data_IF_168258279630
#
_entry.id   IF_168258279630
#
_cell.length_a   1.000
_cell.length_b   1.000
_cell.length_c   1.000
_cell.angle_alpha   90.00
_cell.angle_beta   90.00
_cell.angle_gamma   90.00
#
_symmetry.space_group_name_H-M   'P 1'
#
loop_
_entity.id
_entity.type
_entity.pdbx_description
1 polymer ?
#
# COMPACT_ATOMS: atom_id res chain seq x y z
N UNK A 1 -21.73 -18.66 7.86
CA UNK A 1 -21.09 -17.91 9.25
C UNK A 1 -19.65 -16.77 8.45
N UNK A 2 -19.94 -15.75 8.93
CA UNK A 2 -19.08 -14.97 7.91
C UNK A 2 -17.80 -14.52 9.63
N UNK A 3 -16.81 -14.65 8.70
CA UNK A 3 -15.59 -14.34 9.80
C UNK A 3 -14.93 -13.33 9.37
N UNK A 4 -15.12 -12.93 7.95
CA UNK A 4 -14.17 -11.66 7.39
C UNK A 4 -14.49 -10.65 7.02
N UNK A 5 -14.43 -9.60 6.47
CA UNK A 5 -14.68 -8.75 5.46
C UNK A 5 -13.46 -8.14 4.78
N UNK A 6 -13.91 -8.12 3.57
CA UNK A 6 -12.74 -8.06 2.65
C UNK A 6 -13.29 -6.59 1.91
N UNK A 7 -12.80 -5.30 1.74
CA UNK A 7 -13.18 -4.69 1.21
C UNK A 7 -12.25 -3.01 0.31
N UNK A 8 -12.38 -2.71 -0.41
CA UNK A 8 -11.68 -1.41 -0.99
C UNK A 8 -10.92 -0.56 -0.25
N UNK A 9 -10.02 0.32 -0.65
CA UNK A 9 -10.11 1.69 0.53
C UNK A 9 -10.74 2.84 -0.13
N UNK A 10 -11.98 2.63 -0.19
CA UNK A 10 -13.23 3.86 -0.54
C UNK A 10 -13.28 4.48 0.80
N UNK A 11 -13.87 5.51 0.70
CA UNK A 11 -14.02 6.51 1.87
C UNK A 11 -15.00 5.68 2.93
N UNK A 12 -15.91 5.30 2.36
CA UNK A 12 -17.05 4.69 3.54
C UNK A 12 -16.79 3.84 3.62
N UNK A 13 -16.28 2.88 3.11
CA UNK A 13 -15.65 1.58 3.55
C UNK A 13 -14.46 1.59 4.97
N UNK A 14 -13.44 2.77 4.57
CA UNK A 14 -12.74 3.36 5.98
C UNK A 14 -13.74 4.24 7.12
N UNK A 15 -14.51 4.36 6.76
CA UNK A 15 -15.29 5.17 7.95
C UNK A 15 -16.21 3.83 8.76
N UNK A 16 -16.57 3.19 8.21
CA UNK A 16 -16.93 1.86 8.53
C UNK A 16 -16.42 1.17 9.19
N UNK A 17 -15.35 0.54 8.84
CA UNK A 17 -14.34 0.39 9.53
C UNK A 17 -13.72 1.08 10.95
N UNK A 18 -13.45 2.08 11.03
CA UNK A 18 -13.35 3.20 11.68
C UNK A 18 -14.01 3.19 12.80
N UNK A 19 -15.61 3.12 12.68
CA UNK A 19 -16.55 2.92 13.62
C UNK A 19 -16.65 1.49 14.29
N UNK A 20 -16.43 0.54 13.90
CA UNK A 20 -16.23 -0.48 14.22
C UNK A 20 -14.89 -0.98 14.78
N UNK A 21 -13.50 -0.23 14.86
CA UNK A 21 -12.29 -0.64 15.34
C UNK A 21 -12.50 0.37 17.06
N UNK A 22 -11.57 -0.75 17.95
CA UNK A 22 -12.37 0.22 19.49
C UNK A 22 -11.16 0.67 19.44
N UNK A 23 -11.47 1.37 20.86
CA UNK A 23 -10.67 2.96 20.96
C UNK A 23 -8.85 2.63 21.73
N UNK A 24 -9.05 1.29 22.27
CA UNK A 24 -7.74 0.54 22.37
C UNK A 24 -7.32 -0.73 20.77
N UNK A 25 -6.56 -0.24 20.06
CA UNK A 25 -6.30 -0.47 19.54
C UNK A 25 -5.55 -2.26 19.57
N UNK A 26 -5.88 -3.29 19.26
CA UNK A 26 -4.89 -4.43 20.15
C UNK A 26 -3.34 -4.41 19.82
N UNK A 27 -2.74 -4.17 20.50
CA UNK A 27 -1.34 -4.34 20.42
C UNK A 27 -0.44 -4.83 19.44
N UNK A 28 -1.43 -5.65 18.43
CA UNK A 28 -0.31 -5.62 17.25
C UNK A 28 -0.81 -4.62 16.24
N UNK A 29 -1.38 -3.67 17.09
CA UNK A 29 -1.68 -2.36 15.86
C UNK A 29 -2.18 -2.97 13.83
N UNK A 30 -1.81 -3.95 13.76
CA UNK A 30 -1.78 -4.53 12.11
C UNK A 30 -3.25 -5.03 12.08
N UNK A 31 -3.79 -6.00 12.78
CA UNK A 31 -5.06 -6.30 12.80
C UNK A 31 -6.23 -5.60 12.93
N UNK A 32 -7.18 -5.41 12.30
CA UNK A 32 -8.50 -4.84 12.77
C UNK A 32 -9.07 -5.50 13.03
N UNK A 33 -10.15 -5.87 13.70
CA UNK A 33 -10.95 -7.15 13.97
C UNK A 33 -12.20 -5.97 14.98
N UNK A 34 -13.75 -7.09 15.14
CA UNK A 34 -14.93 -6.63 15.82
C UNK A 34 -15.43 -7.92 16.72
N UNK A 35 -16.10 -7.57 17.53
CA UNK A 35 -17.08 -9.05 17.57
C UNK A 35 -17.99 -8.54 17.17
N UNK A 36 -18.47 -10.24 16.72
CA UNK A 36 -19.51 -10.35 16.26
C UNK A 36 -20.69 -10.19 16.99
N UNK A 37 -21.79 -9.52 16.85
CA UNK A 37 -22.79 -9.46 17.53
C UNK A 37 -24.09 -10.50 17.57
N UNK A 38 -23.99 -10.78 16.73
CA UNK A 38 -24.78 -12.49 16.51
C UNK A 38 -24.26 -13.54 17.40
N UNK A 39 -22.78 -13.71 17.10
CA UNK A 39 -22.08 -14.37 17.89
C UNK A 39 -20.75 -14.22 18.41
N UNK A 40 -21.22 -13.58 19.85
CA UNK A 40 -20.24 -12.67 20.76
C UNK A 40 -18.94 -13.86 21.00
N UNK A 41 -18.55 -15.17 20.67
CA UNK A 41 -17.51 -16.03 20.92
C UNK A 41 -16.46 -15.90 20.10
N UNK A 42 -17.33 -14.60 18.94
CA UNK A 42 -15.86 -14.85 17.43
C UNK A 42 -15.80 -13.74 16.44
N UNK A 43 -14.76 -13.40 16.90
CA UNK A 43 -14.73 -12.20 15.74
C UNK A 43 -14.82 -12.30 14.11
N UNK A 44 -14.81 -10.67 14.01
CA UNK A 44 -14.99 -10.49 12.65
C UNK A 44 -13.65 -9.74 12.22
N UNK A 45 -12.65 -10.29 11.03
CA UNK A 45 -11.69 -9.54 10.51
C UNK A 45 -11.92 -8.52 9.58
N UNK A 46 -11.16 -7.51 9.52
CA UNK A 46 -11.23 -6.50 8.69
C UNK A 46 -9.72 -6.32 7.32
N UNK A 47 -10.39 -7.02 6.43
CA UNK A 47 -8.81 -6.83 5.21
C UNK A 47 -9.10 -5.74 4.08
N UNK A 48 -7.96 -4.91 4.25
CA UNK A 48 -7.96 -4.44 2.34
C UNK A 48 -7.80 -5.45 1.84
N UNK A 49 -8.48 -5.09 0.29
CA UNK A 49 -8.20 -5.36 -1.19
C UNK A 49 -6.96 -4.97 -1.35
N UNK A 50 -6.05 -6.61 -1.53
CA UNK A 50 -4.64 -6.48 -1.48
C UNK A 50 -3.92 -6.14 -3.48
N UNK A 51 -5.17 -6.25 -4.69
CA UNK A 51 -4.97 -6.01 -5.56
C UNK A 51 -5.43 -4.43 -5.99
N UNK A 52 -6.01 -4.06 -5.53
CA UNK A 52 -6.60 -2.81 -5.34
C UNK A 52 -5.18 -1.79 -4.52
N UNK A 53 -4.64 -2.29 -3.44
CA UNK A 53 -3.32 -1.54 -2.44
C UNK A 53 -2.49 -2.04 -4.02
N UNK A 54 -1.57 -2.67 -4.92
CA UNK A 54 -0.93 -3.38 -5.04
C UNK A 54 -1.19 -1.59 -6.50
N UNK A 55 -2.24 -1.71 -7.05
CA UNK A 55 -2.75 -0.39 -7.91
C UNK A 55 -2.47 0.62 -7.66
N UNK A 56 -3.05 1.02 -6.31
CA UNK A 56 -2.50 2.38 -6.03
C UNK A 56 -1.37 2.65 -5.51
N UNK A 57 -0.63 1.37 -5.01
CA UNK A 57 0.93 1.68 -4.79
C UNK A 57 1.96 2.00 -5.92
N UNK A 58 1.03 1.00 -7.00
CA UNK A 58 1.85 1.29 -8.31
C UNK A 58 1.77 2.45 -8.86
N UNK A 59 0.17 3.18 -8.78
CA UNK A 59 0.12 4.76 -9.24
C UNK A 59 0.76 5.46 -8.94
N UNK A 60 1.19 5.32 -7.24
CA UNK A 60 1.50 6.59 -6.86
C UNK A 60 3.49 6.26 -6.82
N UNK A 61 3.98 5.18 -6.95
CA UNK A 61 5.22 5.39 -7.35
C UNK A 61 5.41 5.69 -8.94
N UNK A 62 4.69 5.68 -9.88
CA UNK A 62 5.09 5.98 -10.88
C UNK A 62 4.60 7.16 -11.23
N UNK A 63 3.59 7.85 -10.18
CA UNK A 63 3.14 9.13 -9.91
C UNK A 63 4.83 10.66 -9.29
N UNK A 64 5.17 9.34 -8.72
CA UNK A 64 6.86 9.81 -7.82
C UNK A 64 7.99 10.27 -8.82
N UNK A 65 7.67 10.19 -10.16
CA UNK A 65 8.76 10.91 -11.11
C UNK A 65 8.70 12.44 -11.31
N UNK A 66 10.10 12.33 -11.47
CA UNK A 66 10.25 14.50 -11.19
C UNK A 66 9.97 14.71 -12.66
N UNK A 67 8.80 15.25 -12.80
CA UNK A 67 8.91 15.92 -14.00
C UNK A 67 8.79 17.32 -14.38
N UNK A 68 9.19 18.03 -15.37
CA UNK A 68 8.86 19.83 -15.20
C UNK A 68 7.10 20.15 -15.12
N UNK A 69 6.57 19.43 -14.91
CA UNK A 69 4.83 19.86 -14.80
C UNK A 69 4.84 19.01 -13.22
N UNK A 70 5.28 18.23 -12.45
CA UNK A 70 5.52 17.95 -11.11
C UNK A 70 6.62 17.97 -10.33
N UNK A 71 7.19 19.30 -10.24
CA UNK A 71 7.91 19.86 -9.43
C UNK A 71 7.37 19.72 -8.04
N UNK A 72 6.59 20.05 -7.53
CA UNK A 72 6.24 19.87 -6.08
C UNK A 72 5.24 18.74 -5.30
N UNK A 73 5.13 17.65 -5.95
CA UNK A 73 4.87 16.54 -5.54
C UNK A 73 5.72 15.52 -4.56
N UNK A 74 5.69 15.79 -3.79
CA UNK A 74 6.09 14.93 -2.72
C UNK A 74 6.32 13.07 -2.84
N UNK A 75 7.82 12.79 -3.33
CA UNK A 75 8.34 11.63 -3.57
C UNK A 75 8.26 10.64 -2.27
N UNK A 76 7.12 11.35 -0.98
CA UNK A 76 7.46 10.45 0.07
C UNK A 76 6.85 8.97 0.57
N UNK A 77 6.27 8.70 -0.87
CA UNK A 77 5.49 7.12 -0.63
C UNK A 77 6.46 5.71 -0.43
N UNK A 78 7.57 5.75 -0.88
CA UNK A 78 8.79 4.75 -0.90
C UNK A 78 9.68 5.16 -0.38
N UNK A 79 10.39 4.46 0.91
CA UNK A 79 11.62 4.92 1.67
C UNK A 79 11.96 3.88 2.25
N UNK A 80 13.70 3.53 1.98
CA UNK A 80 14.16 2.58 2.28
C UNK A 80 15.35 3.17 3.28
N UNK A 81 15.78 3.24 4.24
CA UNK A 81 17.00 3.27 5.19
C UNK A 81 16.72 5.24 4.90
N UNK A 82 16.11 5.47 4.92
CA UNK A 82 15.97 7.01 5.08
C UNK A 82 16.01 7.67 3.89
N UNK A 83 16.10 6.76 2.74
CA UNK A 83 16.45 7.15 1.40
C UNK A 83 15.15 7.10 0.02
N UNK A 84 14.71 7.92 -0.20
CA UNK A 84 14.00 7.73 -1.69
C UNK A 84 13.81 6.66 -2.40
N UNK A 85 12.84 5.96 -2.66
CA UNK A 85 12.67 4.95 -3.99
C UNK A 85 12.05 5.50 -4.69
N UNK A 86 12.46 6.15 -6.02
CA UNK A 86 11.24 7.16 -6.81
C UNK A 86 11.17 6.29 -8.13
N UNK A 87 10.49 6.30 -9.65
CA UNK A 87 10.38 5.84 -10.65
C UNK A 87 11.45 6.10 -11.23
N UNK A 88 12.35 7.03 -11.32
CA UNK A 88 13.50 7.25 -12.02
C UNK A 88 14.83 6.51 -11.56
N UNK A 89 14.54 5.83 -10.24
CA UNK A 89 15.46 5.15 -9.76
C UNK A 89 15.22 3.73 -10.46
N UNK A 90 14.63 3.06 -10.62
CA UNK A 90 14.17 2.25 -11.70
C UNK A 90 14.41 2.35 -13.21
N UNK A 91 14.40 3.24 -13.54
CA UNK A 91 14.58 3.57 -15.08
C UNK A 91 16.16 3.28 -15.01
N UNK A 92 16.99 4.38 -13.79
CA UNK A 92 18.29 3.87 -14.15
C UNK A 92 18.96 2.66 -14.21
N UNK A 93 18.61 1.80 -12.92
CA UNK A 93 18.53 0.34 -12.62
C UNK A 93 18.22 -0.26 -14.15
N UNK A 94 17.06 -0.28 -14.68
CA UNK A 94 16.83 -0.59 -15.99
C UNK A 94 17.78 -0.27 -16.71
N UNK A 95 18.71 0.61 -17.12
CA UNK A 95 19.42 1.24 -18.03
C UNK A 95 20.66 1.10 -17.81
N UNK A 96 20.72 0.82 -16.95
CA UNK A 96 22.35 0.13 -16.10
C UNK A 96 22.23 -1.48 -16.54
N UNK A 97 21.73 -2.04 -16.07
CA UNK A 97 21.67 -3.73 -16.44
C UNK A 97 21.72 -3.50 -18.30
N UNK A 98 21.00 -2.91 -18.69
CA UNK A 98 20.67 -3.32 -20.27
C UNK A 98 21.82 -2.97 -20.74
N UNK A 99 22.79 -1.88 -20.05
CA UNK A 99 24.10 -1.66 -21.05
C UNK A 99 25.28 -2.55 -20.33
N UNK A 100 25.25 -3.25 -18.93
CA UNK A 100 26.06 -4.76 -18.67
C UNK A 100 25.35 -5.63 -19.91
N UNK A 101 24.33 -6.31 -20.34
CA UNK A 101 24.06 -6.78 -20.90
C UNK A 101 24.79 -6.73 -22.36
N UNK A 102 25.05 -5.27 -22.62
CA UNK A 102 25.34 -5.37 -23.87
C UNK A 102 26.75 -5.46 -23.77
N UNK A 103 27.77 -5.29 -23.23
CA UNK A 103 29.02 -4.95 -22.67
C UNK A 103 29.55 -6.61 -22.84
N UNK A 104 28.58 -7.95 -22.31
CA UNK A 104 28.73 -9.34 -22.31
C UNK A 104 28.64 -9.95 -23.78
N UNK A 105 28.19 -9.25 -24.80
CA UNK A 105 27.76 -9.65 -26.23
C UNK A 105 28.99 -9.26 -27.28
N UNK A 106 29.91 -7.82 -26.82
CA UNK A 106 31.17 -7.51 -27.47
C UNK A 106 31.98 -8.35 -26.91
#
# INVERSE_FOLDING_TARGET
MVIAFVCDGASTNRAFIKLHTPAKVTSSRVVFDTVNKHVPDRLLYFFSDVPHLLKTLRNAFFNSRKTPRNKKKNPQLLRKNGEYIVWDTIIKLYLSKKRQDLKEIV
#
